data_IF_056059471282
#
_entry.id   IF_056059471282
#
_cell.length_a   1.000
_cell.length_b   1.000
_cell.length_c   1.000
_cell.angle_alpha   90.00
_cell.angle_beta   90.00
_cell.angle_gamma   90.00
#
_symmetry.space_group_name_H-M   'P 1'
#
loop_
_entity.id
_entity.type
_entity.pdbx_description
1 polymer ?
#
# COMPACT_ATOMS: atom_id res chain seq x y z
N UNK A 1 11.96 23.84 21.42
CA UNK A 1 12.75 22.31 20.61
C UNK A 1 12.53 21.42 21.35
N UNK A 2 12.94 21.70 23.02
CA UNK A 2 12.71 20.57 23.46
C UNK A 2 11.57 19.26 24.05
N UNK A 3 10.37 20.37 23.28
CA UNK A 3 8.80 18.79 23.57
C UNK A 3 9.15 18.04 22.39
N UNK A 4 9.87 17.96 21.21
CA UNK A 4 9.92 17.24 20.02
C UNK A 4 11.22 16.41 20.93
N UNK A 5 11.75 16.85 21.75
CA UNK A 5 13.02 15.65 22.22
C UNK A 5 12.14 15.12 23.06
N UNK A 6 11.20 15.51 24.37
CA UNK A 6 10.83 14.29 25.03
C UNK A 6 9.62 13.82 24.71
N UNK A 7 8.93 14.39 23.44
CA UNK A 7 8.16 13.33 23.10
C UNK A 7 8.45 12.11 22.42
N UNK A 8 10.00 12.57 21.59
CA UNK A 8 10.64 11.11 21.19
C UNK A 8 11.47 10.13 22.24
N UNK A 9 11.76 11.02 23.50
CA UNK A 9 12.38 9.85 24.52
C UNK A 9 11.31 9.24 25.24
N UNK A 10 9.82 9.55 25.22
CA UNK A 10 8.61 9.34 25.64
C UNK A 10 8.02 8.11 25.18
N UNK A 11 8.27 8.12 23.42
CA UNK A 11 8.17 6.77 22.72
C UNK A 11 8.74 5.66 23.03
N UNK A 12 9.99 5.98 23.26
CA UNK A 12 10.92 4.74 24.14
C UNK A 12 10.98 4.34 24.88
N UNK A 13 9.58 4.19 26.02
CA UNK A 13 9.92 4.06 27.30
C UNK A 13 8.88 3.62 27.53
N UNK A 14 7.85 2.79 26.69
CA UNK A 14 6.17 2.34 26.96
C UNK A 14 5.07 2.74 26.37
N UNK A 15 4.54 1.46 25.76
CA UNK A 15 3.11 1.57 25.21
C UNK A 15 3.13 2.01 23.52
N UNK A 16 2.77 1.22 22.63
CA UNK A 16 2.49 1.84 20.76
C UNK A 16 3.24 2.32 20.47
N UNK A 17 4.45 1.96 19.74
CA UNK A 17 5.49 3.08 19.15
C UNK A 17 4.41 3.74 18.19
N UNK A 18 5.08 4.95 17.43
CA UNK A 18 4.90 5.77 16.52
C UNK A 18 4.57 4.21 15.20
N UNK A 19 5.66 3.59 14.76
CA UNK A 19 5.83 2.58 14.05
C UNK A 19 5.05 1.56 14.46
N UNK A 20 4.32 0.82 15.35
CA UNK A 20 2.60 0.09 15.41
C UNK A 20 1.65 0.78 15.14
N UNK A 21 1.42 2.60 15.69
CA UNK A 21 0.29 3.02 14.49
C UNK A 21 0.45 2.95 13.24
N UNK A 22 1.81 3.48 12.46
CA UNK A 22 1.87 3.47 11.11
C UNK A 22 1.76 1.81 10.62
N UNK A 23 1.75 0.79 10.76
CA UNK A 23 1.75 -0.17 10.75
C UNK A 23 0.37 -0.97 10.82
N UNK A 24 -0.67 -0.47 11.74
CA UNK A 24 -1.89 -0.24 11.94
C UNK A 24 -2.69 -0.33 10.72
N UNK A 25 -2.17 1.31 10.59
CA UNK A 25 -2.60 2.30 9.00
C UNK A 25 -2.68 2.03 7.81
N UNK A 26 -1.00 1.12 7.71
CA UNK A 26 -1.02 0.36 6.43
C UNK A 26 -2.08 -0.97 6.29
N UNK A 27 -2.19 -1.55 7.37
CA UNK A 27 -2.71 -2.66 7.13
C UNK A 27 -4.40 -2.36 6.85
N UNK A 28 -4.92 -1.23 7.46
CA UNK A 28 -6.07 -0.53 7.06
C UNK A 28 -6.57 -0.28 5.78
N UNK A 29 -5.50 0.18 5.09
CA UNK A 29 -4.76 0.62 3.43
C UNK A 29 -4.59 -0.82 3.02
N UNK A 30 -4.65 -1.66 3.27
CA UNK A 30 -4.86 -2.84 2.44
C UNK A 30 -6.29 -3.35 2.91
N UNK A 31 -6.66 -3.31 4.07
CA UNK A 31 -8.35 -3.22 3.66
C UNK A 31 -8.76 -2.97 2.71
N UNK A 32 -8.86 -1.59 2.92
CA UNK A 32 -9.61 -0.76 2.00
C UNK A 32 -9.22 -0.77 0.46
N UNK A 33 -8.25 -1.63 -0.13
CA UNK A 33 -7.30 -1.52 -1.08
C UNK A 33 -8.25 -2.82 -2.17
N UNK A 34 -8.40 -3.73 -1.31
CA UNK A 34 -9.00 -5.31 -1.09
C UNK A 34 -10.69 -4.81 -0.96
N UNK A 35 -11.19 -3.89 -0.49
CA UNK A 35 -13.04 -4.48 -0.37
C UNK A 35 -13.73 -4.28 -1.72
N UNK A 36 -13.39 -4.39 -2.53
CA UNK A 36 -13.93 -4.40 -3.78
C UNK A 36 -14.53 -6.43 -4.29
N UNK A 37 -13.47 -7.10 -3.24
CA UNK A 37 -14.43 -8.38 -2.92
C UNK A 37 -15.48 -8.65 -1.63
N UNK A 38 -16.60 -8.12 -1.78
CA UNK A 38 -17.17 -7.78 -0.77
C UNK A 38 -17.67 -9.75 -0.91
N UNK A 39 -17.40 -10.05 0.13
CA UNK A 39 -17.50 -11.75 0.87
C UNK A 39 -16.77 -12.16 1.48
N UNK A 40 -16.71 -11.71 2.75
CA UNK A 40 -15.67 -13.07 3.80
C UNK A 40 -14.62 -12.87 4.73
N UNK A 41 -13.80 -11.60 4.47
CA UNK A 41 -13.26 -11.14 5.45
C UNK A 41 -13.54 -9.54 6.19
N UNK A 42 -13.93 -9.67 7.51
CA UNK A 42 -13.83 -8.40 8.07
C UNK A 42 -12.31 -7.45 8.46
N UNK A 43 -12.44 -6.39 8.93
CA UNK A 43 -11.42 -5.58 8.79
C UNK A 43 -10.84 -6.49 9.96
N UNK A 44 -10.72 -6.96 11.54
CA UNK A 44 -10.28 -7.35 12.22
C UNK A 44 -9.25 -8.64 11.77
N UNK A 45 -9.70 -9.75 11.24
CA UNK A 45 -9.05 -10.57 10.02
C UNK A 45 -7.91 -10.17 9.18
N UNK A 46 -8.39 -9.11 8.81
CA UNK A 46 -7.19 -8.46 7.96
C UNK A 46 -6.59 -7.85 8.49
N UNK A 47 -6.30 -7.13 9.57
CA UNK A 47 -5.71 -6.66 10.32
C UNK A 47 -4.51 -7.47 11.14
N UNK A 48 -5.01 -8.76 11.59
CA UNK A 48 -4.00 -9.60 12.11
C UNK A 48 -3.22 -10.28 11.01
N UNK A 49 -3.71 -10.86 9.89
CA UNK A 49 -3.26 -11.37 8.94
C UNK A 49 -1.88 -10.22 8.26
N UNK A 50 -2.65 -9.26 8.18
CA UNK A 50 -0.80 -7.94 8.24
C UNK A 50 -0.52 -7.86 9.08
N UNK A 51 -0.36 -7.88 10.28
CA UNK A 51 0.24 -8.04 11.25
C UNK A 51 1.35 -9.07 11.17
N UNK A 52 0.87 -9.93 10.84
CA UNK A 52 1.56 -11.53 10.95
C UNK A 52 3.12 -11.26 9.90
N UNK A 53 2.05 -10.41 8.71
CA UNK A 53 3.09 -10.11 7.59
C UNK A 53 4.71 -9.14 7.97
N UNK A 54 3.93 -8.21 9.08
CA UNK A 54 4.93 -7.00 8.55
C UNK A 54 5.68 -6.70 9.81
N UNK A 55 5.15 -7.85 10.97
CA UNK A 55 5.95 -8.32 12.55
C UNK A 55 7.11 -9.08 11.85
N UNK A 56 7.16 -9.78 10.78
CA UNK A 56 7.88 -11.28 10.53
C UNK A 56 7.75 -12.14 11.73
N UNK A 57 6.67 -12.15 12.31
CA UNK A 57 6.59 -13.19 13.01
C UNK A 57 6.26 -15.14 13.04
N UNK A 58 5.80 -14.30 11.11
CA UNK A 58 5.75 -16.09 10.81
C UNK A 58 7.15 -16.08 10.74
N UNK A 59 8.05 -16.89 11.00
CA UNK A 59 9.77 -17.17 10.80
C UNK A 59 9.65 -17.58 9.30
N UNK A 60 9.47 -16.34 8.20
CA UNK A 60 9.48 -16.26 7.01
C UNK A 60 10.00 -15.30 6.99
N UNK A 61 10.99 -15.30 6.30
CA UNK A 61 12.00 -14.42 4.96
C UNK A 61 11.42 -14.36 3.88
N UNK A 62 10.50 -12.68 3.46
CA UNK A 62 10.03 -12.54 2.63
C UNK A 62 10.98 -12.52 1.75
N UNK A 63 11.80 -12.57 1.64
CA UNK A 63 13.37 -12.24 0.14
C UNK A 63 12.98 -13.54 -0.44
N UNK A 64 13.15 -14.90 0.70
CA UNK A 64 13.69 -15.87 0.05
C UNK A 64 12.98 -16.88 -0.91
N UNK A 65 11.83 -16.72 -0.55
CA UNK A 65 10.18 -17.16 -1.02
C UNK A 65 10.44 -18.68 -1.54
N UNK A 66 11.19 -19.80 -0.44
CA UNK A 66 11.10 -20.57 -0.89
C UNK A 66 10.20 -21.70 -1.08
N UNK A 67 10.34 -23.29 -1.79
CA UNK A 67 8.95 -23.99 -1.10
C UNK A 67 8.55 -24.09 0.08
N UNK A 68 8.87 -23.90 0.83
CA UNK A 68 8.51 -24.22 2.60
C UNK A 68 7.72 -22.78 3.03
N UNK A 69 8.00 -21.70 2.42
CA UNK A 69 7.28 -20.30 2.51
C UNK A 69 6.26 -20.23 1.91
N UNK A 70 5.80 -20.95 0.67
CA UNK A 70 4.37 -21.34 0.04
C UNK A 70 3.75 -22.50 1.17
N UNK A 71 4.29 -23.50 1.78
CA UNK A 71 3.55 -24.37 2.24
C UNK A 71 2.71 -23.73 3.67
N UNK A 72 3.96 -22.76 4.37
CA UNK A 72 3.35 -22.19 5.87
C UNK A 72 2.04 -20.83 5.50
N UNK A 73 2.44 -20.45 4.19
CA UNK A 73 1.52 -19.32 3.59
C UNK A 73 0.03 -19.96 3.21
N UNK A 74 -0.10 -21.41 2.42
CA UNK A 74 -1.00 -22.14 2.23
C UNK A 74 -1.68 -22.96 3.70
N UNK A 75 -1.04 -22.96 4.43
CA UNK A 75 -1.83 -23.31 5.89
C UNK A 75 -2.22 -22.48 6.54
N UNK A 76 -1.60 -20.75 6.42
CA UNK A 76 -2.03 -19.24 7.08
C UNK A 76 -3.59 -19.28 6.92
N UNK A 77 -3.76 -19.29 4.95
CA UNK A 77 -4.90 -18.99 4.10
C UNK A 77 -5.84 -19.97 4.50
N UNK A 78 -5.95 -21.21 4.61
CA UNK A 78 -6.65 -22.38 4.72
C UNK A 78 -7.11 -22.22 5.98
N UNK A 79 -6.39 -21.78 6.78
CA UNK A 79 -6.58 -21.78 8.57
C UNK A 79 -8.19 -21.66 8.94
N UNK A 80 -8.94 -22.92 9.40
CA UNK A 80 -10.56 -22.92 10.06
C UNK A 80 -11.36 -22.79 8.72
N UNK A 81 -11.00 -22.84 7.69
CA UNK A 81 -11.72 -22.40 5.90
C UNK A 81 -12.06 -24.26 5.49
N UNK A 82 -13.29 -24.65 5.51
CA UNK A 82 -13.99 -25.53 4.48
C UNK A 82 -13.55 -25.56 3.24
N UNK A 83 -13.15 -26.67 2.32
CA UNK A 83 -12.41 -26.98 1.42
C UNK A 83 -13.76 -26.32 0.09
N UNK A 84 -15.12 -26.06 0.73
CA UNK A 84 -15.66 -25.34 -0.45
C UNK A 84 -16.08 -23.57 -0.35
N UNK A 85 -15.33 -23.02 0.13
CA UNK A 85 -15.07 -21.64 0.72
C UNK A 85 -13.72 -20.90 -0.02
N UNK A 86 -13.91 -21.17 -1.64
CA UNK A 86 -12.57 -20.80 -2.43
C UNK A 86 -12.41 -19.68 -2.38
N UNK A 87 -14.00 -18.64 -2.52
CA UNK A 87 -13.81 -17.05 -2.39
C UNK A 87 -13.05 -16.29 -0.99
N UNK A 88 -13.09 -17.09 0.08
CA UNK A 88 -12.44 -16.86 1.18
C UNK A 88 -11.10 -17.22 1.13
N UNK A 89 -10.97 -18.16 0.64
CA UNK A 89 -9.07 -18.81 0.54
C UNK A 89 -8.13 -17.49 -0.50
N UNK A 90 -9.46 -17.02 -1.67
CA UNK A 90 -8.74 -16.39 -2.44
C UNK A 90 -8.44 -14.95 -2.29
N UNK A 91 -10.02 -14.40 -1.09
CA UNK A 91 -9.60 -12.84 -0.31
C UNK A 91 -8.37 -12.53 0.89
N UNK A 92 -8.23 -13.85 1.33
CA UNK A 92 -7.03 -14.07 2.41
C UNK A 92 -5.58 -13.87 1.61
N UNK A 93 -5.54 -14.77 0.39
CA UNK A 93 -4.67 -14.68 -0.24
C UNK A 93 -4.29 -13.44 -0.93
N UNK A 94 -5.05 -12.41 -1.52
CA UNK A 94 -5.22 -10.97 -1.52
C UNK A 94 -4.71 -10.48 -0.78
N UNK A 95 -5.49 -10.23 0.01
CA UNK A 95 -4.64 -9.80 1.33
C UNK A 95 -3.14 -10.00 2.23
N UNK A 96 -3.09 -11.28 2.05
CA UNK A 96 -1.35 -11.31 2.68
C UNK A 96 -0.38 -11.27 1.45
N UNK A 97 -0.83 -11.35 0.26
CA UNK A 97 -0.24 -11.21 -1.01
C UNK A 97 0.13 -9.31 -1.00
N UNK A 98 -1.29 -8.29 -0.80
CA UNK A 98 -1.25 -6.98 -0.91
C UNK A 98 0.19 -6.55 -0.05
N UNK A 99 -0.43 -7.09 1.78
CA UNK A 99 0.71 -6.91 2.80
C UNK A 99 2.23 -7.00 2.39
N UNK A 100 2.31 -8.08 1.86
CA UNK A 100 4.02 -8.08 1.34
C UNK A 100 4.14 -7.58 0.24
N UNK A 101 3.54 -7.12 -0.62
CA UNK A 101 4.06 -6.60 -1.44
C UNK A 101 4.19 -4.64 -0.83
N UNK A 102 3.66 -4.79 -0.48
CA UNK A 102 3.75 -2.83 0.46
C UNK A 102 4.84 -3.32 1.49
N UNK A 103 5.21 -4.33 2.25
CA UNK A 103 6.32 -4.60 3.10
C UNK A 103 7.51 -4.43 1.91
N UNK A 104 7.32 -5.39 0.79
CA UNK A 104 8.57 -5.41 -0.14
C UNK A 104 8.97 -3.89 -0.83
N UNK A 105 7.66 -3.10 -1.15
CA UNK A 105 8.27 -1.86 -1.86
C UNK A 105 8.58 -0.91 -0.46
N UNK A 106 8.43 -0.52 0.50
CA UNK A 106 8.80 0.26 1.83
C UNK A 106 9.70 -0.46 2.31
N UNK A 107 10.55 -1.53 2.07
CA UNK A 107 11.94 -2.14 2.54
C UNK A 107 13.10 -1.46 1.47
N UNK A 108 12.38 -1.69 0.05
CA UNK A 108 13.41 -1.47 -0.99
C UNK A 108 13.61 -0.33 -0.91
N UNK A 109 12.42 1.57 -0.70
CA UNK A 109 12.48 2.31 -1.10
C UNK A 109 12.14 2.86 0.18
N UNK A 110 12.05 2.84 1.07
CA UNK A 110 12.27 3.64 2.52
C UNK A 110 13.53 3.29 2.99
N UNK A 111 13.67 2.05 3.57
CA UNK A 111 14.65 1.49 5.04
C UNK A 111 15.91 1.38 3.88
N UNK A 112 15.76 0.73 2.39
CA UNK A 112 17.26 0.43 1.67
C UNK A 112 17.39 1.57 0.86
N UNK A 113 16.57 2.39 0.95
CA UNK A 113 16.81 4.18 0.32
C UNK A 113 17.00 3.69 -1.19
N UNK A 114 16.49 2.90 -1.97
CA UNK A 114 17.00 2.64 -3.15
C UNK A 114 16.04 3.42 -4.04
N UNK A 115 15.79 3.51 -5.10
CA UNK A 115 15.17 4.62 -6.20
C UNK A 115 14.40 3.70 -6.42
N UNK A 116 13.04 4.30 -7.04
CA UNK A 116 12.12 3.25 -7.54
C UNK A 116 12.07 2.97 -9.05
N UNK A 117 12.37 2.01 -9.28
CA UNK A 117 13.33 1.37 -10.57
C UNK A 117 11.69 0.65 -10.70
N UNK A 118 11.77 0.86 -12.16
CA UNK A 118 11.00 -0.07 -13.31
C UNK A 118 11.13 -1.79 -12.70
N UNK A 119 12.22 -2.67 -12.29
CA UNK A 119 12.12 -3.48 -11.78
C UNK A 119 11.54 -3.58 -10.50
N UNK A 120 11.97 -2.48 -9.62
CA UNK A 120 11.17 -2.35 -7.97
C UNK A 120 9.58 -2.85 -8.30
N UNK A 121 8.90 -1.75 -9.55
CA UNK A 121 7.71 -2.14 -9.38
C UNK A 121 7.28 -3.59 -10.10
N UNK A 122 8.20 -3.54 -10.57
CA UNK A 122 7.81 -5.20 -11.60
C UNK A 122 7.67 -6.59 -10.44
N UNK A 123 8.68 -6.44 -9.52
CA UNK A 123 8.66 -7.32 -8.50
C UNK A 123 7.55 -7.26 -7.39
N UNK A 124 7.31 -6.00 -7.15
CA UNK A 124 6.56 -5.54 -6.35
C UNK A 124 5.05 -6.20 -6.87
N UNK A 125 4.77 -5.99 -8.03
CA UNK A 125 3.91 -6.29 -8.76
C UNK A 125 3.19 -7.70 -8.59
N UNK A 126 4.42 -8.68 -8.94
CA UNK A 126 4.73 -9.91 -9.22
C UNK A 126 4.04 -10.57 -7.93
N UNK A 127 4.65 -9.93 -6.58
CA UNK A 127 4.12 -10.60 -4.77
C UNK A 127 3.05 -10.26 -5.41
N UNK A 128 2.42 -9.12 -5.56
CA UNK A 128 0.84 -8.48 -4.99
C UNK A 128 -0.02 -9.64 -6.08
N UNK A 129 0.18 -9.80 -7.33
CA UNK A 129 -0.74 -10.96 -7.83
C UNK A 129 -0.43 -12.37 -7.64
N UNK A 130 0.62 -12.71 -6.60
CA UNK A 130 0.97 -13.96 -7.06
C UNK A 130 0.09 -15.54 -6.28
N UNK A 131 -0.04 -16.22 -7.02
CA UNK A 131 -1.07 -17.63 -7.03
C UNK A 131 -2.89 -16.63 -6.66
N UNK A 132 -2.88 -15.56 -7.65
CA UNK A 132 -4.60 -14.71 -7.82
C UNK A 132 -4.69 -14.74 -9.14
N UNK A 133 -5.21 -16.52 -9.57
CA UNK A 133 -5.74 -16.55 -10.91
C UNK A 133 -6.59 -15.01 -11.92
N UNK A 134 -6.30 -15.04 -12.50
CA UNK A 134 -7.57 -13.64 -13.63
C UNK A 134 -8.99 -14.58 -13.70
N UNK A 135 -8.83 -16.11 -13.93
CA UNK A 135 -9.73 -16.52 -14.75
C UNK A 135 -11.00 -17.41 -13.74
N UNK A 136 -10.75 -17.39 -12.30
CA UNK A 136 -11.63 -18.14 -11.21
C UNK A 136 -11.38 -18.17 -10.21
N UNK A 137 -12.47 -18.30 -9.21
CA UNK A 137 -12.29 -18.54 -7.84
C UNK A 137 -11.67 -20.20 -7.12
N UNK A 138 -10.32 -19.80 -6.14
CA UNK A 138 -10.13 -20.50 -5.84
C UNK A 138 -9.06 -21.84 -5.43
N UNK A 139 -8.70 -21.41 -6.98
CA UNK A 139 -7.75 -22.65 -7.22
C UNK A 139 -6.32 -21.94 -7.77
N UNK A 140 -5.01 -22.21 -7.20
CA UNK A 140 -3.93 -21.57 -7.71
C UNK A 140 -3.78 -22.28 -9.14
N UNK A 141 -4.50 -21.23 -9.60
CA UNK A 141 -4.04 -21.46 -11.77
C UNK A 141 -2.74 -20.49 -11.42
N UNK A 142 -1.21 -21.39 -11.61
CA UNK A 142 0.02 -20.68 -11.59
C UNK A 142 -0.06 -21.34 -13.15
N UNK A 143 -0.50 -21.77 -13.80
CA UNK A 143 -0.27 -22.11 -15.12
C UNK A 143 0.09 -20.83 -16.17
N UNK A 144 -0.55 -19.35 -15.73
CA UNK A 144 -0.87 -18.18 -16.08
C UNK A 144 -0.02 -16.78 -15.68
N UNK A 145 0.97 -17.22 -14.94
CA UNK A 145 1.96 -15.89 -13.90
C UNK A 145 1.73 -14.48 -14.97
N UNK A 146 1.05 -13.79 -14.61
CA UNK A 146 1.10 -12.26 -15.37
C UNK A 146 2.36 -11.07 -14.27
N UNK A 147 2.74 -11.76 -13.21
CA UNK A 147 3.29 -11.01 -12.68
C UNK A 147 4.42 -10.59 -12.88
N UNK A 148 4.92 -9.28 -12.97
CA UNK A 148 5.79 -8.21 -13.23
C UNK A 148 5.91 -8.25 -14.32
N UNK A 149 4.80 -8.70 -15.67
CA UNK A 149 5.03 -8.38 -16.76
C UNK A 149 3.52 -7.70 -17.49
N UNK A 150 4.51 -5.94 -18.60
CA UNK A 150 3.47 -5.39 -19.08
C UNK A 150 2.33 -6.61 -20.13
N UNK A 151 0.97 -5.46 -19.85
CA UNK A 151 0.70 -6.48 -20.37
C UNK A 151 0.26 -6.31 -21.91
N UNK A 152 0.21 -7.21 -23.14
CA UNK A 152 -0.15 -7.54 -23.99
C UNK A 152 -1.40 -7.15 -25.12
N UNK A 153 -2.51 -6.81 -24.32
CA UNK A 153 -3.83 -6.29 -24.65
C UNK A 153 -3.87 -4.92 -24.47
N UNK A 154 -4.62 -4.28 -25.61
CA UNK A 154 -5.70 -3.40 -25.42
C UNK A 154 -6.52 -3.02 -24.39
N UNK A 155 -6.12 -2.12 -23.10
CA UNK A 155 -7.50 -1.85 -22.31
C UNK A 155 -8.08 -0.31 -22.62
N UNK A 156 -9.34 -0.30 -21.47
CA UNK A 156 -10.06 0.49 -21.29
C UNK A 156 -10.31 1.12 -20.04
N UNK A 157 -10.07 2.40 -20.12
CA UNK A 157 -10.98 2.64 -18.59
C UNK A 157 -12.13 3.49 -18.81
N UNK A 158 -13.10 2.95 -18.43
CA UNK A 158 -14.24 3.82 -18.82
C UNK A 158 -14.12 3.74 -20.51
N UNK A 159 -14.25 4.68 -21.36
CA UNK A 159 -14.61 5.07 -22.64
C UNK A 159 -13.10 5.48 -22.96
N UNK A 160 -11.84 5.71 -22.27
CA UNK A 160 -10.53 6.30 -22.74
C UNK A 160 -9.30 4.83 -22.72
N UNK A 161 -8.87 4.71 -23.75
CA UNK A 161 -7.89 4.09 -24.64
C UNK A 161 -6.28 3.93 -23.18
N UNK A 162 -6.28 3.68 -22.88
CA UNK A 162 -4.73 3.65 -22.33
C UNK A 162 -3.67 3.23 -23.59
N UNK A 163 -2.30 3.64 -23.15
CA UNK A 163 -1.24 3.59 -23.61
C UNK A 163 -1.55 2.28 -24.70
N UNK A 164 -0.78 2.02 -25.48
CA UNK A 164 -0.79 0.45 -26.50
C UNK A 164 0.10 -0.28 -26.00
N UNK A 165 -0.05 -1.28 -25.97
CA UNK A 165 1.19 -2.37 -25.37
C UNK A 165 2.63 -2.07 -25.21
N UNK A 166 2.54 -1.42 -27.03
CA UNK A 166 4.54 -1.50 -27.50
C UNK A 166 4.54 0.01 -26.73
N UNK A 167 3.71 0.86 -26.32
CA UNK A 167 4.13 2.31 -25.13
C UNK A 167 4.49 2.40 -23.81
N UNK A 168 3.77 1.42 -23.44
CA UNK A 168 3.58 1.21 -21.57
C UNK A 168 5.27 1.17 -21.64
N UNK A 169 6.07 0.90 -22.35
CA UNK A 169 7.68 0.55 -21.77
C UNK A 169 8.29 1.67 -21.56
N UNK A 170 7.99 2.77 -22.97
CA UNK A 170 8.30 4.10 -22.84
C UNK A 170 7.91 4.64 -21.68
N UNK A 171 6.86 4.79 -21.48
CA UNK A 171 5.76 5.30 -20.84
C UNK A 171 6.44 5.20 -19.38
N UNK A 172 6.84 4.12 -19.14
CA UNK A 172 6.96 3.71 -17.45
C UNK A 172 8.47 3.80 -17.38
N UNK A 173 9.54 3.96 -18.18
CA UNK A 173 10.90 4.46 -18.06
C UNK A 173 10.68 5.49 -17.66
N UNK A 174 9.42 6.52 -18.79
CA UNK A 174 9.64 8.13 -18.29
C UNK A 174 8.94 8.26 -16.96
N UNK A 175 8.46 7.88 -16.50
CA UNK A 175 7.67 7.82 -15.26
C UNK A 175 9.00 7.59 -13.75
N UNK A 176 9.32 6.69 -13.93
CA UNK A 176 10.09 6.35 -13.11
C UNK A 176 11.56 7.31 -12.86
N UNK A 177 11.96 7.57 -13.98
CA UNK A 177 13.11 8.40 -14.33
C UNK A 177 12.76 10.11 -14.09
N UNK A 178 11.42 10.40 -14.00
CA UNK A 178 10.60 11.67 -13.34
C UNK A 178 10.82 11.36 -12.18
N UNK A 179 10.25 10.88 -11.82
CA UNK A 179 10.29 10.60 -10.48
C UNK A 179 11.85 10.47 -9.23
N UNK A 180 12.38 10.17 -9.90
CA UNK A 180 13.73 10.14 -9.51
C UNK A 180 14.53 11.40 -9.76
N UNK A 181 14.37 12.15 -10.60
CA UNK A 181 15.00 13.60 -10.78
C UNK A 181 14.26 14.59 -10.30
N UNK A 182 12.91 14.68 -10.01
CA UNK A 182 12.05 15.28 -9.25
C UNK A 182 12.19 15.20 -7.37
N UNK A 183 12.56 13.73 -7.22
CA UNK A 183 12.80 13.42 -5.91
C UNK A 183 14.43 14.27 -5.27
N UNK A 184 15.40 13.79 -6.28
CA UNK A 184 16.46 14.23 -6.35
C UNK A 184 16.69 16.06 -6.17
N UNK A 185 16.07 16.84 -6.99
CA UNK A 185 15.47 18.20 -7.02
C UNK A 185 15.27 18.42 -5.48
N UNK A 186 14.15 18.05 -5.14
CA UNK A 186 13.94 18.42 -3.75
C UNK A 186 14.25 18.48 -2.96
N UNK A 187 15.37 17.05 -2.83
CA UNK A 187 16.05 16.96 -1.52
C UNK A 187 16.99 17.82 -1.67
N UNK A 188 17.72 18.20 -2.80
CA UNK A 188 18.79 19.61 -2.76
C UNK A 188 18.17 20.98 -2.48
N UNK A 189 16.57 21.02 -2.72
CA UNK A 189 16.41 22.14 -2.50
C UNK A 189 15.77 22.29 -1.21
N UNK A 190 15.68 20.71 -0.53
CA UNK A 190 14.84 21.10 0.94
C UNK A 190 13.77 21.23 0.78
N UNK A 191 12.91 21.64 0.03
CA UNK A 191 11.81 21.93 -0.17
C UNK A 191 10.87 20.30 -1.16
N UNK A 192 9.88 19.86 -1.02
CA UNK A 192 9.00 18.79 -1.42
C UNK A 192 7.67 18.73 -0.53
N UNK A 193 6.89 18.69 -1.74
CA UNK A 193 5.18 18.45 -1.21
C UNK A 193 4.79 16.69 -1.66
N UNK A 194 5.02 16.10 -0.52
CA UNK A 194 4.76 15.04 -0.67
C UNK A 194 3.56 14.44 -0.85
N UNK A 195 1.96 15.27 -0.62
CA UNK A 195 1.07 14.84 -1.10
C UNK A 195 0.98 15.04 -2.88
N UNK A 196 1.45 16.25 -2.98
CA UNK A 196 1.34 16.59 -4.53
C UNK A 196 2.06 15.87 -5.46
N UNK A 197 3.26 15.03 -4.69
CA UNK A 197 4.07 14.55 -5.67
C UNK A 197 3.71 13.23 -6.02
N UNK A 198 3.40 12.36 -4.50
CA UNK A 198 2.84 10.92 -4.63
C UNK A 198 1.38 10.98 -5.29
N UNK A 199 0.19 11.87 -5.06
CA UNK A 199 -0.64 12.27 -5.97
C UNK A 199 -0.13 11.92 -7.65
N UNK A 200 0.80 13.14 -8.43
CA UNK A 200 1.00 12.63 -9.75
C UNK A 200 1.47 11.56 -9.98
N UNK A 201 2.45 10.70 -9.63
CA UNK A 201 2.86 9.76 -9.20
C UNK A 201 1.81 8.04 -9.35
N UNK A 202 1.00 8.78 -8.47
CA UNK A 202 -0.38 7.37 -8.39
C UNK A 202 -1.05 7.79 -9.69
N UNK A 203 -0.82 8.95 -10.46
CA UNK A 203 -2.53 9.52 -11.50
C UNK A 203 -1.66 9.16 -12.47
N UNK A 204 -0.19 9.53 -12.53
CA UNK A 204 0.84 8.98 -13.85
C UNK A 204 0.37 7.44 -13.95
N UNK A 205 1.17 6.85 -12.75
CA UNK A 205 0.93 4.79 -12.95
C UNK A 205 -0.41 4.81 -13.23
N UNK A 206 -1.55 5.11 -12.89
CA UNK A 206 -3.01 4.50 -13.13
C UNK A 206 -3.06 4.68 -14.66
N UNK A 207 -2.51 6.27 -15.28
CA UNK A 207 -3.10 6.54 -16.69
C UNK A 207 -2.56 5.74 -18.13
N UNK A 208 -1.01 5.31 -17.24
CA UNK A 208 0.13 4.30 -17.97
C UNK A 208 -0.95 2.81 -18.08
N UNK A 209 -1.63 2.19 -16.57
CA UNK A 209 -1.87 0.90 -16.84
C UNK A 209 -1.49 -0.15 -17.17
N UNK A 210 -0.03 -0.51 -16.66
CA UNK A 210 0.80 -1.32 -17.05
C UNK A 210 0.85 -2.70 -17.30
N UNK A 211 -0.02 -3.22 -16.35
CA UNK A 211 0.09 -4.59 -15.85
C UNK A 211 -1.49 -5.14 -16.45
N UNK A 212 -1.37 -6.35 -16.56
CA UNK A 212 -3.06 -7.29 -16.82
C UNK A 212 -4.17 -6.85 -15.68
N UNK A 213 -3.77 -7.13 -14.69
CA UNK A 213 -4.51 -6.49 -13.20
C UNK A 213 -3.63 -6.10 -12.49
N UNK A 214 -4.26 -5.62 -10.91
CA UNK A 214 -3.50 -4.87 -9.89
C UNK A 214 -3.20 -3.77 -9.80
N UNK A 215 -3.71 -3.23 -11.06
CA UNK A 215 -2.72 -1.86 -11.32
C UNK A 215 -3.45 -0.58 -9.93
N UNK A 216 -4.74 -1.14 -10.00
CA UNK A 216 -5.56 0.19 -8.54
C UNK A 216 -4.39 -0.30 -7.72
N UNK A 217 -4.32 -1.51 -6.87
CA UNK A 217 -3.42 -1.72 -5.56
C UNK A 217 -2.61 -1.25 -5.98
N UNK A 218 -1.36 -1.72 -7.17
CA UNK A 218 -0.04 -1.03 -7.43
C UNK A 218 0.13 0.56 -7.80
N UNK A 219 -1.41 1.51 -8.05
CA UNK A 219 -1.14 2.44 -8.00
C UNK A 219 -1.02 3.10 -5.90
N UNK A 220 -2.04 2.38 -5.08
CA UNK A 220 -1.85 2.86 -4.01
C UNK A 220 -0.91 2.81 -2.95
N UNK A 221 0.06 1.26 -3.36
CA UNK A 221 1.26 0.95 -3.10
C UNK A 221 1.94 2.39 -3.36
N UNK A 222 2.47 2.75 -4.44
CA UNK A 222 3.02 3.71 -5.23
C UNK A 222 2.93 4.99 -4.54
N UNK A 223 2.04 5.50 -4.35
CA UNK A 223 1.29 6.29 -3.49
C UNK A 223 1.26 6.60 -2.32
N UNK A 224 1.16 4.94 -1.31
CA UNK A 224 1.79 5.50 -0.03
C UNK A 224 3.51 5.26 0.43
N UNK A 225 3.77 4.64 -0.38
CA UNK A 225 5.82 4.49 -0.05
C UNK A 225 6.57 5.72 -0.43
N UNK A 226 5.75 6.80 -1.23
CA UNK A 226 5.89 8.13 -1.32
C UNK A 226 5.58 8.74 -0.15
N UNK A 227 5.00 8.65 0.13
CA UNK A 227 3.73 9.63 1.58
C UNK A 227 4.74 8.86 3.36
N UNK A 228 5.11 7.11 2.77
CA UNK A 228 5.74 7.02 4.02
C UNK A 228 7.08 7.62 4.15
N UNK A 229 8.03 7.67 2.87
CA UNK A 229 9.23 8.38 2.88
C UNK A 229 9.09 9.55 3.38
N UNK A 230 8.21 10.36 2.89
CA UNK A 230 8.16 12.09 3.12
C UNK A 230 7.83 12.42 4.17
N UNK A 231 6.49 11.86 4.58
CA UNK A 231 5.64 12.28 5.66
C UNK A 231 5.24 11.55 6.99
N UNK A 232 5.69 10.08 6.73
CA UNK A 232 5.67 9.51 7.86
C UNK A 232 4.14 9.24 7.93
N UNK A 233 3.43 9.00 6.82
CA UNK A 233 2.00 8.61 6.91
C UNK A 233 1.45 7.79 5.52
N UNK A 234 0.32 6.83 5.75
CA UNK A 234 -0.50 6.24 4.83
C UNK A 234 -1.63 7.27 4.68
N UNK A 235 -2.34 6.98 3.57
CA UNK A 235 -3.43 7.60 3.48
C UNK A 235 -4.34 6.39 2.67
N UNK A 236 -5.84 6.04 2.77
CA UNK A 236 -7.26 5.05 2.20
C UNK A 236 -7.64 6.11 1.08
N UNK A 237 -7.20 5.80 -0.18
CA UNK A 237 -7.79 6.62 -1.63
C UNK A 237 -8.83 5.51 -1.81
N UNK A 238 -9.97 5.95 -2.02
CA UNK A 238 -11.14 4.73 -2.41
C UNK A 238 -11.19 3.89 -1.96
N UNK A 239 -11.55 3.94 -0.43
CA UNK A 239 -11.74 2.87 0.45
C UNK A 239 -13.52 3.42 0.27
N UNK A 240 -14.03 4.26 0.60
CA UNK A 240 -15.88 4.73 1.21
C UNK A 240 -15.77 5.35 -0.48
N UNK A 241 -17.23 4.90 -1.22
CA UNK A 241 -18.19 5.63 -2.43
C UNK A 241 -18.10 6.76 -2.66
N UNK A 242 -18.16 7.79 -1.92
CA UNK A 242 -17.82 8.68 -2.18
C UNK A 242 -16.12 9.38 -2.48
N UNK A 243 -15.27 8.92 -1.45
CA UNK A 243 -13.59 9.38 -1.70
C UNK A 243 -13.40 8.09 -3.18
N UNK A 244 -13.97 7.71 -3.48
CA UNK A 244 -13.77 6.52 -4.55
C UNK A 244 -14.13 7.24 -5.47
N UNK A 245 -15.34 7.94 -5.85
CA UNK A 245 -15.82 8.43 -6.71
C UNK A 245 -14.91 9.74 -7.47
N UNK A 246 -14.80 10.52 -5.97
CA UNK A 246 -13.83 11.85 -6.30
C UNK A 246 -12.03 11.32 -6.92
N UNK A 247 -11.62 10.16 -6.18
CA UNK A 247 -10.86 9.72 -7.24
C UNK A 247 -10.67 9.09 -8.37
N UNK A 248 -11.75 8.45 -8.85
CA UNK A 248 -11.77 8.14 -10.25
C UNK A 248 -12.40 9.25 -11.57
N UNK A 249 -13.20 10.62 -10.92
CA UNK A 249 -13.39 11.52 -11.20
C UNK A 249 -12.06 12.40 -11.52
N UNK A 250 -11.09 12.57 -10.34
CA UNK A 250 -9.88 13.05 -10.63
C UNK A 250 -8.63 12.71 -11.53
N UNK A 251 -9.05 11.06 -11.31
CA UNK A 251 -8.15 9.88 -12.34
C UNK A 251 -9.15 10.69 -14.00
N UNK A 252 -10.33 10.58 -14.03
CA UNK A 252 -11.10 10.71 -15.33
C UNK A 252 -10.56 12.51 -15.77
N UNK A 253 -11.02 13.03 -15.17
CA UNK A 253 -10.53 14.58 -15.55
C UNK A 253 -8.95 14.89 -15.74
N UNK A 254 -7.90 14.24 -15.08
CA UNK A 254 -6.41 14.31 -15.57
C UNK A 254 -6.25 13.79 -16.32
N UNK A 255 -7.02 12.64 -17.24
CA UNK A 255 -6.74 12.11 -18.01
C UNK A 255 -7.51 13.04 -19.23
N UNK A 256 -7.98 13.36 -19.28
CA UNK A 256 -8.98 14.13 -20.36
C UNK A 256 -8.38 15.60 -20.82
N UNK A 257 -7.40 15.94 -19.84
CA UNK A 257 -6.34 17.39 -20.12
C UNK A 257 -4.75 16.67 -20.35
N UNK A 258 -5.00 15.69 -20.51
CA UNK A 258 -3.70 15.14 -20.87
C UNK A 258 -2.31 15.13 -19.17
N UNK A 259 -3.04 14.95 -18.34
CA UNK A 259 -2.60 14.80 -16.62
C UNK A 259 -2.41 16.43 -16.16
N UNK A 260 -3.76 16.40 -15.10
CA UNK A 260 -3.66 16.97 -13.95
C UNK A 260 -4.30 16.43 -12.34
N UNK A 261 -3.02 15.95 -11.74
CA UNK A 261 -3.22 15.54 -10.15
C UNK A 261 -3.80 16.46 -8.87
N UNK A 262 -3.68 18.19 -9.60
CA UNK A 262 -4.80 18.73 -8.77
C UNK A 262 -5.94 17.94 -7.55
N UNK A 263 -6.56 18.05 -8.49
CA UNK A 263 -7.75 17.46 -7.73
C UNK A 263 -7.73 15.94 -6.87
N UNK A 264 -6.85 15.02 -7.47
CA UNK A 264 -5.99 14.08 -6.53
C UNK A 264 -5.34 14.12 -5.31
N UNK A 265 -4.55 15.52 -5.48
CA UNK A 265 -3.38 15.94 -4.29
C UNK A 265 -3.96 16.64 -3.42
N UNK A 266 -5.43 17.32 -4.03
CA UNK A 266 -6.50 17.48 -2.76
C UNK A 266 -7.45 16.78 -1.99
N UNK A 267 -7.80 15.42 -2.75
CA UNK A 267 -8.34 14.41 -1.47
C UNK A 267 -7.25 13.85 -1.11
N UNK A 268 -6.00 13.72 -1.49
CA UNK A 268 -4.94 12.91 -1.31
C UNK A 268 -4.33 13.83 0.48
N UNK A 269 -4.37 15.00 0.18
CA UNK A 269 -4.21 15.98 1.32
C UNK A 269 -4.61 15.95 2.65
N UNK A 270 -6.24 15.99 2.04
CA UNK A 270 -7.47 15.83 2.97
C UNK A 270 -7.71 14.42 3.84
N UNK A 271 -7.42 13.00 2.91
CA UNK A 271 -7.27 11.78 3.58
C UNK A 271 -5.65 11.45 4.74
N UNK A 272 -4.93 12.39 3.95
CA UNK A 272 -3.86 12.37 5.27
C UNK A 272 -3.89 13.38 6.55
N UNK A 273 -4.63 14.03 6.40
CA UNK A 273 -4.71 15.00 7.57
C UNK A 273 -5.89 14.22 8.53
N UNK A 274 -6.79 13.69 8.25
CA UNK A 274 -7.92 12.54 9.06
C UNK A 274 -6.55 11.21 9.26
N UNK A 275 -5.88 10.74 8.35
CA UNK A 275 -4.95 9.77 9.01
C UNK A 275 -4.22 10.44 9.99
N UNK A 276 -3.16 11.44 9.88
CA UNK A 276 -2.38 12.19 10.92
C UNK A 276 -3.18 12.83 12.34
N UNK A 277 -4.62 13.32 12.06
CA UNK A 277 -5.37 13.52 13.11
C UNK A 277 -6.00 12.31 13.88
N UNK A 278 -5.84 11.04 13.51
CA UNK A 278 -6.22 9.75 13.70
C UNK A 278 -4.88 9.08 14.93
N UNK A 279 -3.79 9.10 13.72
CA UNK A 279 -2.32 8.58 14.87
C UNK A 279 -2.20 9.89 15.84
N UNK A 280 -2.42 10.98 15.65
CA UNK A 280 -2.17 11.99 16.97
C UNK A 280 -3.12 11.56 18.18
N UNK A 281 -4.63 11.23 17.82
CA UNK A 281 -5.70 10.73 19.28
C UNK A 281 -5.25 9.60 19.63
N UNK A 282 -4.68 8.58 18.84
CA UNK A 282 -3.90 7.40 19.73
C UNK A 282 -2.88 7.65 19.93
N UNK A 283 -2.04 8.35 19.80
CA UNK A 283 -0.76 8.45 21.20
C UNK A 283 -0.97 9.12 21.94
N UNK A 284 -2.09 10.32 21.95
CA UNK A 284 -2.46 10.75 23.32
C UNK A 284 -2.91 10.06 24.07
N UNK A 285 -3.77 9.35 23.34
CA UNK A 285 -4.43 8.16 24.26
C UNK A 285 -3.98 7.41 25.10
N UNK A 286 -2.44 6.64 24.62
CA UNK A 286 -1.57 6.15 25.11
C UNK A 286 -0.54 6.56 26.35
N UNK A 287 -0.39 8.26 26.03
CA UNK A 287 0.17 8.85 27.19
C UNK A 287 -0.94 9.07 28.25
N UNK A 288 -1.64 9.01 28.26
CA UNK A 288 -3.00 9.01 29.55
C UNK A 288 -3.27 7.88 29.88
N UNK A 289 -2.83 6.71 29.26
CA UNK A 289 -3.36 5.10 30.10
C UNK A 289 -1.94 5.13 30.68
N UNK A 290 -1.01 5.72 30.46
CA UNK A 290 0.36 4.89 30.59
C UNK A 290 0.83 6.08 32.29
N UNK A 291 0.22 7.16 32.47
CA UNK A 291 0.49 8.00 33.29
C UNK A 291 -0.40 7.11 34.20
N UNK A 292 -2.20 6.71 34.28
CA UNK A 292 -2.88 6.17 35.00
C UNK A 292 -2.14 4.90 35.78
N UNK A 293 -1.23 4.17 34.88
CA UNK A 293 -1.20 3.02 34.87
C UNK A 293 0.55 3.30 36.09
N UNK A 294 1.31 3.89 35.82
CA UNK A 294 1.86 4.72 36.51
C UNK A 294 1.73 5.05 38.30
N UNK A 295 0.53 5.54 37.81
CA UNK A 295 0.00 6.05 39.34
C UNK A 295 -1.26 5.21 40.19
N UNK A 296 -1.71 3.97 39.45
CA UNK A 296 -1.76 2.70 40.25
C UNK A 296 -0.50 2.18 41.26
N UNK A 297 0.22 1.68 40.02
CA UNK A 297 1.65 0.64 40.65
C UNK A 297 2.53 1.28 41.64
N UNK A 298 2.62 3.14 41.64
CA UNK A 298 3.02 3.86 42.50
C UNK A 298 2.19 4.09 44.15
N UNK A 299 0.84 3.28 44.10
CA UNK A 299 0.40 3.24 45.14
C UNK A 299 0.24 2.21 46.07
N UNK A 300 0.95 0.80 45.51
CA UNK A 300 1.03 -0.65 46.12
C UNK A 300 2.36 -0.94 46.83
#
# INVERSE_FOLDING_TARGET
>A
MDEVGELIQSLQNGTESVAEILLREMAAVVYGSNTKARRGLGLDETLKLCMLVFSGQLDIDYSDRTPEYQVKLEKLIRKDINPGDNHIIRSRREVVQHAAAFQHIVNEFVHAQKPMTEKLIKDTHAILVKGISAAGAGFLDTSKDFGGKYRSDDVYIGVQQCPKPSEIAAAMTSMVKNLGIELDAAEKAGVLDPFALAAKYCDRFVNIHPFRDGNGRMCRLVLNVILIKYAGIVVNVGEHDQSRDEYLSAAEESRAVGGHAGPLATLVLREGYKTLKKMRDTLRKYKTWGKQDMERKGRE
#
